data_IF_848713295843
#
_entry.id   IF_848713295843
#
_cell.length_a   1.000
_cell.length_b   1.000
_cell.length_c   1.000
_cell.angle_alpha   90.00
_cell.angle_beta   90.00
_cell.angle_gamma   90.00
#
_symmetry.space_group_name_H-M   'P 1'
#
loop_
_entity.id
_entity.type
_entity.pdbx_description
1 polymer ?
#
# COMPACT_ATOMS: atom_id res chain seq x y z
N UNK A 1 7.44 4.40 -36.48
CA UNK A 1 6.39 4.11 -35.73
C UNK A 1 6.92 4.23 -34.03
N UNK A 2 7.09 5.63 -33.63
CA UNK A 2 7.88 5.61 -32.60
C UNK A 2 7.20 5.12 -31.07
N UNK A 3 6.97 4.26 -30.73
CA UNK A 3 6.07 4.01 -29.33
C UNK A 3 6.48 5.19 -28.71
N UNK A 4 5.32 5.95 -28.49
CA UNK A 4 5.18 6.93 -27.19
C UNK A 4 4.19 5.94 -25.97
N UNK A 5 5.10 5.04 -25.34
CA UNK A 5 5.17 4.40 -24.21
C UNK A 5 5.08 5.90 -22.60
N UNK A 6 3.87 6.23 -22.65
CA UNK A 6 2.92 6.45 -21.09
C UNK A 6 4.21 5.61 -20.37
N UNK A 7 4.97 5.81 -19.39
CA UNK A 7 5.83 5.28 -18.34
C UNK A 7 4.30 4.48 -17.66
N UNK A 8 4.22 3.51 -17.60
CA UNK A 8 3.35 2.66 -17.05
C UNK A 8 3.23 3.02 -15.40
N UNK A 9 2.10 3.90 -15.44
CA UNK A 9 2.19 4.81 -13.70
C UNK A 9 2.23 3.48 -12.42
N UNK A 10 3.19 2.80 -12.60
CA UNK A 10 3.55 1.91 -11.69
C UNK A 10 3.46 2.39 -10.38
N UNK A 11 2.78 1.95 -9.23
CA UNK A 11 3.04 2.59 -8.30
C UNK A 11 3.66 1.52 -7.01
N UNK A 12 4.29 2.19 -6.18
CA UNK A 12 4.82 0.68 -5.23
C UNK A 12 3.36 0.28 -4.15
N UNK A 13 3.27 -1.05 -3.87
CA UNK A 13 2.30 -1.62 -3.16
C UNK A 13 2.46 -1.14 -1.79
N UNK A 14 3.76 -0.58 -1.49
CA UNK A 14 3.71 -0.26 0.38
C UNK A 14 3.22 1.45 0.06
N UNK A 15 3.99 1.91 -0.17
CA UNK A 15 3.89 3.35 -0.10
C UNK A 15 3.38 4.57 -1.74
N UNK A 16 3.01 4.03 -2.57
CA UNK A 16 2.16 4.27 -3.64
C UNK A 16 3.56 5.02 -4.57
N UNK A 17 4.62 5.57 -4.05
CA UNK A 17 5.58 6.43 -5.09
C UNK A 17 6.05 5.54 -6.40
N UNK A 18 6.56 5.93 -7.02
CA UNK A 18 6.76 5.30 -8.31
C UNK A 18 7.79 4.05 -7.97
N UNK A 19 7.80 3.24 -9.27
CA UNK A 19 7.91 1.72 -8.72
C UNK A 19 8.65 1.40 -9.63
N UNK A 20 9.90 1.47 -9.62
CA UNK A 20 10.45 0.61 -11.03
C UNK A 20 10.52 -1.28 -11.11
N UNK A 21 10.72 -1.24 -9.93
CA UNK A 21 10.90 -2.89 -9.98
C UNK A 21 9.50 -3.38 -9.65
N UNK A 22 9.21 -4.46 -10.34
CA UNK A 22 8.72 -5.51 -10.15
C UNK A 22 8.64 -7.00 -9.93
N UNK A 23 8.05 -7.31 -9.46
CA UNK A 23 8.11 -8.98 -8.76
C UNK A 23 8.77 -9.83 -9.59
N UNK A 24 9.86 -10.24 -9.76
CA UNK A 24 11.09 -10.82 -10.63
C UNK A 24 9.90 -12.54 -11.01
N UNK A 25 8.98 -12.99 -10.39
CA UNK A 25 8.09 -14.04 -10.52
C UNK A 25 7.25 -14.16 -11.37
N UNK A 26 6.06 -12.80 -10.44
CA UNK A 26 4.79 -12.93 -11.08
C UNK A 26 4.64 -11.66 -12.36
N UNK A 27 5.67 -10.72 -12.23
CA UNK A 27 5.62 -9.59 -12.52
C UNK A 27 4.27 -8.60 -12.52
N UNK A 28 3.50 -8.94 -11.38
CA UNK A 28 1.99 -7.92 -11.37
C UNK A 28 2.43 -6.90 -10.15
N UNK A 29 2.92 -7.44 -9.19
CA UNK A 29 3.04 -6.65 -8.05
C UNK A 29 4.48 -5.81 -8.36
N UNK A 30 4.46 -4.56 -7.65
CA UNK A 30 5.50 -2.97 -7.74
C UNK A 30 5.82 -3.04 -6.55
N UNK A 31 7.72 -2.43 -6.57
CA UNK A 31 7.81 -1.88 -5.62
C UNK A 31 8.83 -0.85 -5.88
N UNK A 32 9.26 0.30 -4.81
CA UNK A 32 10.24 1.02 -5.14
C UNK A 32 11.75 0.85 -4.63
N UNK A 33 11.85 -0.69 -3.75
CA UNK A 33 13.03 -1.01 -2.76
C UNK A 33 12.64 -1.97 -2.56
N UNK A 34 14.13 -3.39 -2.11
CA UNK A 34 13.69 -4.25 -1.65
C UNK A 34 13.43 -4.22 -0.74
N UNK A 35 13.12 -3.61 0.43
CA UNK A 35 12.72 -3.42 1.64
C UNK A 35 11.14 -3.41 1.65
N UNK A 36 10.33 -3.02 0.43
CA UNK A 36 9.43 -3.11 0.28
C UNK A 36 8.29 -4.02 -0.22
N UNK A 37 9.66 -4.70 -1.17
CA UNK A 37 9.50 -6.36 -1.67
C UNK A 37 9.30 -7.36 -0.22
N UNK A 38 9.95 -7.27 0.63
CA UNK A 38 10.29 -7.92 1.26
C UNK A 38 9.43 -7.58 2.61
N UNK A 39 8.52 -6.17 2.90
CA UNK A 39 7.62 -6.10 3.95
C UNK A 39 6.40 -6.57 2.78
N UNK A 40 6.40 -6.68 1.73
CA UNK A 40 4.62 -7.04 1.11
C UNK A 40 5.41 -8.68 1.07
N UNK A 41 6.16 -9.74 0.97
CA UNK A 41 6.10 -10.72 0.90
C UNK A 41 5.75 -11.77 1.11
N UNK A 42 5.18 -11.59 2.94
CA UNK A 42 4.43 -12.40 3.74
C UNK A 42 2.92 -12.50 3.11
N UNK A 43 2.01 -11.64 2.08
CA UNK A 43 1.16 -11.40 1.79
C UNK A 43 1.22 -11.71 -0.15
N UNK A 44 2.17 -11.56 -0.23
CA UNK A 44 2.29 -11.89 -2.01
C UNK A 44 2.67 -13.20 -2.11
N UNK A 45 3.56 -14.37 -1.37
CA UNK A 45 4.39 -15.28 -2.38
C UNK A 45 3.31 -15.89 -2.37
N UNK A 46 2.23 -16.55 -2.12
CA UNK A 46 1.15 -17.61 -2.19
C UNK A 46 0.18 -16.62 -3.34
N UNK A 47 0.18 -15.82 -3.29
CA UNK A 47 -0.56 -14.91 -4.82
C UNK A 47 0.06 -14.93 -5.85
N UNK A 48 1.84 -14.84 -5.68
CA UNK A 48 2.60 -14.86 -6.46
C UNK A 48 3.02 -15.82 -7.62
N UNK A 49 2.68 -17.16 -6.51
CA UNK A 49 2.58 -18.92 -7.31
C UNK A 49 1.20 -18.72 -8.14
N UNK A 50 0.37 -18.47 -7.69
CA UNK A 50 -1.11 -18.17 -8.69
C UNK A 50 -1.22 -17.31 -9.95
N UNK A 51 -0.39 -16.56 -9.74
CA UNK A 51 -0.12 -15.36 -10.99
C UNK A 51 1.09 -15.83 -12.17
N UNK A 52 1.80 -16.45 -11.63
CA UNK A 52 2.90 -18.07 -12.08
C UNK A 52 2.13 -18.58 -12.80
N UNK A 53 1.37 -19.79 -12.19
CA UNK A 53 0.44 -20.69 -13.07
C UNK A 53 -0.55 -20.03 -14.20
N UNK A 54 -1.14 -18.76 -13.54
CA UNK A 54 -1.85 -18.26 -14.58
C UNK A 54 -1.01 -17.46 -16.17
N UNK A 55 -0.06 -17.12 -15.95
CA UNK A 55 0.84 -16.47 -16.60
C UNK A 55 0.97 -17.50 -17.76
N UNK A 56 1.50 -19.10 -16.90
CA UNK A 56 1.77 -20.18 -17.74
C UNK A 56 0.42 -20.99 -18.84
N UNK A 57 -1.35 -20.31 -18.41
CA UNK A 57 -1.91 -20.97 -18.37
C UNK A 57 -2.49 -21.87 -18.48
N UNK A 58 -1.46 -22.25 -16.97
CA UNK A 58 -1.67 -23.51 -16.15
C UNK A 58 -3.41 -23.21 -15.08
N UNK A 59 -4.27 -24.22 -14.93
CA UNK A 59 -5.26 -24.61 -14.04
C UNK A 59 -4.57 -23.37 -12.67
N UNK A 60 -5.54 -22.53 -12.12
CA UNK A 60 -5.84 -22.04 -10.80
C UNK A 60 -6.54 -22.28 -10.03
N UNK A 61 -6.32 -22.13 -8.86
CA UNK A 61 -8.16 -22.61 -8.14
C UNK A 61 -8.88 -21.47 -7.92
N UNK A 62 -10.06 -21.53 -7.48
CA UNK A 62 -11.07 -20.74 -7.89
C UNK A 62 -10.77 -19.64 -6.69
N UNK A 63 -11.51 -18.39 -7.61
CA UNK A 63 -10.99 -17.45 -6.67
C UNK A 63 -11.79 -17.22 -5.17
N UNK A 64 -13.09 -18.20 -5.24
CA UNK A 64 -13.44 -18.13 -3.96
C UNK A 64 -12.90 -19.24 -3.21
N UNK A 65 -11.92 -20.14 -3.81
CA UNK A 65 -11.16 -20.96 -2.60
C UNK A 65 -10.12 -20.45 -1.85
N UNK A 66 -9.64 -19.40 -2.06
CA UNK A 66 -8.36 -18.54 -1.08
C UNK A 66 -9.13 -16.96 -0.92
N UNK A 67 -8.33 -16.53 -0.25
CA UNK A 67 -8.37 -14.73 -0.03
C UNK A 67 -7.43 -14.34 -0.95
N UNK A 68 -8.06 -13.63 -1.49
CA UNK A 68 -7.68 -12.50 -2.92
C UNK A 68 -5.97 -11.73 -2.62
N UNK A 69 -5.87 -11.41 -0.96
CA UNK A 69 -4.94 -10.58 -0.35
C UNK A 69 -4.17 -11.35 0.15
N UNK A 70 -4.08 -12.39 -0.04
CA UNK A 70 -2.63 -12.96 0.74
C UNK A 70 -2.56 -14.42 0.15
N UNK A 71 -3.70 -15.16 -0.21
CA UNK A 71 -3.84 -17.01 -1.23
C UNK A 71 -3.90 -17.56 0.42
N UNK A 72 -3.91 -17.24 1.21
CA UNK A 72 -3.97 -18.16 2.39
C UNK A 72 -5.66 -18.87 1.81
N UNK A 73 -5.97 -20.44 1.95
CA UNK A 73 -6.98 -21.56 1.48
C UNK A 73 -7.13 -22.27 2.59
N UNK A 74 -6.47 -21.81 3.94
CA UNK A 74 -6.68 -23.08 4.47
C UNK A 74 -7.14 -22.13 6.47
N UNK A 75 -8.35 -21.05 6.52
CA UNK A 75 -8.68 -20.60 6.99
C UNK A 75 -10.08 -20.51 6.95
N UNK A 76 -10.55 -19.71 8.29
CA UNK A 76 -12.30 -19.12 7.50
C UNK A 76 -11.85 -17.42 6.70
N UNK A 77 -12.90 -17.88 5.89
CA UNK A 77 -12.97 -17.10 4.25
C UNK A 77 -13.95 -16.29 4.55
N UNK A 78 -14.46 -14.86 4.11
CA UNK A 78 -15.38 -14.29 4.21
C UNK A 78 -15.67 -13.10 2.82
N UNK A 79 -16.93 -13.24 2.72
CA UNK A 79 -16.79 -12.32 1.68
C UNK A 79 -17.10 -10.84 1.86
N UNK A 80 -16.42 -9.48 1.04
CA UNK A 80 -16.56 -7.93 1.72
C UNK A 80 -17.76 -7.57 0.73
N UNK A 81 -18.14 -6.62 1.91
CA UNK A 81 -19.40 -6.12 1.90
C UNK A 81 -19.35 -5.11 0.72
N UNK A 82 -18.30 -4.67 0.58
CA UNK A 82 -17.80 -3.66 -0.66
C UNK A 82 -17.90 -4.31 -2.13
N UNK A 83 -17.20 -5.11 -2.10
CA UNK A 83 -17.11 -5.57 -3.38
C UNK A 83 -17.55 -7.41 -3.69
N UNK A 84 -17.76 -7.86 -2.52
CA UNK A 84 -18.35 -9.32 -2.78
C UNK A 84 -16.98 -10.38 -3.11
N UNK A 85 -15.78 -9.88 -2.68
CA UNK A 85 -14.94 -10.89 -3.25
C UNK A 85 -14.13 -11.63 -1.46
N UNK A 86 -13.31 -12.75 -2.16
CA UNK A 86 -13.18 -13.22 -0.97
C UNK A 86 -12.08 -13.49 -0.13
N UNK A 87 -12.09 -12.96 0.85
CA UNK A 87 -10.71 -12.74 2.19
C UNK A 87 -10.53 -13.67 3.24
N UNK A 88 -9.66 -13.69 4.27
CA UNK A 88 -9.50 -14.22 5.38
C UNK A 88 -10.79 -13.04 6.54
N UNK A 89 -10.94 -13.97 7.04
CA UNK A 89 -11.64 -13.77 8.25
C UNK A 89 -11.10 -13.48 9.34
N UNK A 90 -10.46 -12.63 9.50
CA UNK A 90 -9.21 -11.97 10.53
C UNK A 90 -9.86 -11.04 11.03
N UNK A 91 -11.15 -9.88 11.12
CA UNK A 91 -11.18 -8.73 11.65
C UNK A 91 -10.55 -8.52 13.15
N UNK A 92 -11.20 -10.01 14.32
CA UNK A 92 -11.74 -10.20 15.55
C UNK A 92 -10.12 -10.72 16.01
N UNK A 93 -8.96 -10.95 15.27
CA UNK A 93 -7.90 -11.61 15.76
C UNK A 93 -6.83 -10.41 15.58
N UNK A 94 -7.09 -9.37 15.59
CA UNK A 94 -6.11 -8.25 15.64
C UNK A 94 -5.91 -7.85 17.06
N UNK A 95 -5.09 -7.99 17.67
CA UNK A 95 -4.46 -7.53 19.20
C UNK A 95 -4.73 -5.69 19.44
N UNK A 96 -4.88 -4.77 19.94
CA UNK A 96 -4.66 -3.78 19.92
C UNK A 96 -3.06 -3.35 20.46
N UNK A 97 -2.55 -2.20 19.74
CA UNK A 97 -1.27 -2.52 19.92
C UNK A 97 0.13 -3.14 19.57
N UNK A 98 -0.73 -4.25 18.74
CA UNK A 98 0.41 -5.48 17.65
C UNK A 98 0.87 -4.74 16.71
N UNK A 99 0.15 -3.70 16.40
CA UNK A 99 0.18 -2.75 14.88
C UNK A 99 0.65 -4.14 13.79
N UNK A 100 0.20 -5.28 13.82
CA UNK A 100 0.19 -6.30 12.86
C UNK A 100 -0.44 -6.44 11.60
N UNK A 101 0.10 -5.79 10.87
CA UNK A 101 -0.11 -5.80 9.05
C UNK A 101 -1.04 -7.16 8.76
N UNK A 102 -1.39 -8.23 9.47
CA UNK A 102 -1.59 -9.43 9.04
C UNK A 102 -2.81 -9.85 8.88
N UNK A 103 -4.21 -8.78 9.45
CA UNK A 103 -5.26 -8.87 9.05
C UNK A 103 -5.68 -8.36 7.62
N UNK A 104 -6.09 -9.51 6.84
CA UNK A 104 -6.85 -9.30 5.34
C UNK A 104 -8.18 -8.03 5.62
N UNK A 105 -9.32 -8.39 6.01
CA UNK A 105 -10.35 -8.23 6.33
C UNK A 105 -10.34 -6.83 6.95
N UNK A 106 -9.73 -6.54 7.94
CA UNK A 106 -9.45 -5.21 8.63
C UNK A 106 -8.54 -4.40 7.83
N UNK A 107 -7.42 -4.38 6.86
CA UNK A 107 -6.57 -3.62 6.67
C UNK A 107 -7.41 -3.41 5.31
N UNK A 108 -8.72 -4.40 4.36
CA UNK A 108 -8.87 -4.22 3.69
C UNK A 108 -10.04 -2.86 3.57
N UNK A 109 -10.92 -3.15 4.67
CA UNK A 109 -11.78 -2.38 5.35
C UNK A 109 -11.48 -0.61 5.47
N UNK A 110 -10.13 -0.57 5.97
CA UNK A 110 -9.84 0.35 6.30
C UNK A 110 -8.97 1.85 5.56
N UNK A 111 -8.24 0.55 4.17
CA UNK A 111 -7.34 1.32 3.55
C UNK A 111 -7.35 0.72 2.31
N UNK A 112 -8.53 0.38 1.55
CA UNK A 112 -8.99 -0.40 -0.17
C UNK A 112 -10.00 1.35 -0.01
N UNK A 113 -9.93 1.70 -2.07
CA UNK A 113 -10.66 2.09 -2.54
C UNK A 113 -11.87 2.12 -2.63
N UNK A 114 -12.19 0.56 -3.02
CA UNK A 114 -13.96 0.28 -2.48
C UNK A 114 -14.32 0.15 -1.18
N UNK A 115 -13.24 -0.47 -0.18
CA UNK A 115 -14.25 0.20 1.55
C UNK A 115 -14.80 1.76 1.63
N UNK A 116 -13.45 2.31 1.08
CA UNK A 116 -13.77 4.06 1.28
C UNK A 116 -15.19 4.26 0.78
N UNK A 117 -15.27 4.06 -1.03
CA UNK A 117 -16.67 4.54 -1.49
C UNK A 117 -17.35 3.74 -0.86
N UNK A 118 -17.62 2.27 -0.68
CA UNK A 118 -19.39 2.07 0.49
C UNK A 118 -19.52 2.57 1.45
N UNK A 119 -18.49 2.54 2.35
CA UNK A 119 -18.55 3.37 3.72
C UNK A 119 -19.33 4.88 3.44
N UNK A 120 -18.48 5.44 2.53
CA UNK A 120 -19.57 6.65 2.77
C UNK A 120 -20.49 7.01 1.41
N UNK A 121 -20.65 5.55 1.20
CA UNK A 121 -21.76 5.79 0.34
C UNK A 121 -21.99 6.63 -0.77
N UNK A 122 -20.83 7.06 -1.92
CA UNK A 122 -20.67 7.28 -2.68
C UNK A 122 -21.40 6.96 -3.55
N UNK A 123 -21.94 7.94 -4.86
CA UNK A 123 -22.87 7.20 -5.72
C UNK A 123 -21.72 6.55 -6.88
N UNK A 124 -22.50 5.79 -7.81
CA UNK A 124 -21.62 4.81 -8.56
C UNK A 124 -21.31 3.85 -8.31
N UNK A 125 -21.40 2.59 -9.01
CA UNK A 125 -20.58 0.95 -8.81
C UNK A 125 -19.19 1.29 -8.86
N UNK A 126 -18.53 1.63 -10.00
CA UNK A 126 -17.07 1.65 -9.82
C UNK A 126 -16.13 3.11 -8.33
N UNK A 127 -15.86 2.41 -7.70
CA UNK A 127 -14.85 2.98 -7.13
C UNK A 127 -13.57 3.89 -7.57
N UNK A 128 -13.26 2.81 -8.76
CA UNK A 128 -12.09 3.87 -9.11
C UNK A 128 -12.06 4.90 -10.14
N UNK A 129 -13.99 4.97 -10.39
CA UNK A 129 -14.16 5.84 -11.28
C UNK A 129 -14.83 7.14 -10.14
N UNK A 130 -15.27 6.96 -9.62
CA UNK A 130 -15.51 7.94 -8.40
C UNK A 130 -14.93 9.06 -8.27
N UNK A 131 -15.75 10.48 -8.42
CA UNK A 131 -14.94 11.75 -8.37
C UNK A 131 -14.61 12.14 -6.81
N UNK A 132 -15.73 11.93 -6.00
CA UNK A 132 -15.58 12.07 -4.78
C UNK A 132 -14.69 11.67 -3.94
N UNK A 133 -14.17 10.19 -4.24
CA UNK A 133 -13.37 8.93 -3.56
C UNK A 133 -11.27 10.06 -4.31
N UNK A 134 -11.59 10.81 -5.20
CA UNK A 134 -10.76 11.20 -5.85
C UNK A 134 -9.97 12.71 -4.88
N UNK A 135 -11.12 13.44 -4.47
CA UNK A 135 -10.87 14.42 -4.24
C UNK A 135 -10.78 14.49 -2.49
N UNK A 136 -11.38 13.61 -1.73
CA UNK A 136 -11.31 13.78 -0.54
C UNK A 136 -10.22 13.26 0.04
N UNK A 137 -9.10 13.72 -0.45
CA UNK A 137 -7.64 12.97 0.04
C UNK A 137 -6.73 13.37 -0.88
N UNK A 138 -5.51 13.99 -0.29
CA UNK A 138 -4.37 14.24 -0.82
C UNK A 138 -3.95 13.51 -2.17
N UNK A 139 -3.37 14.02 -3.59
CA UNK A 139 -3.04 13.04 -4.12
C UNK A 139 -2.39 11.50 -4.16
N UNK A 140 -0.92 12.01 -2.60
CA UNK A 140 -0.34 10.54 -2.63
C UNK A 140 -1.03 9.93 -2.34
N UNK A 141 -2.12 10.17 -1.01
CA UNK A 141 -3.14 8.92 -0.60
C UNK A 141 -3.97 8.21 -1.71
N UNK A 142 -4.72 9.58 -2.50
CA UNK A 142 -5.87 9.09 -3.43
C UNK A 142 -4.81 7.39 -4.32
N UNK A 143 -3.01 7.94 -4.38
CA UNK A 143 -2.92 6.88 -4.89
C UNK A 143 -2.56 5.88 -4.24
N UNK A 144 -2.47 5.93 -3.16
CA UNK A 144 -1.93 4.91 -2.27
C UNK A 144 -3.46 4.03 -1.87
N UNK A 145 -4.39 4.49 -1.53
CA UNK A 145 -5.54 3.86 -1.87
C UNK A 145 -5.79 3.08 -2.69
N UNK A 146 -5.52 3.56 -4.11
CA UNK A 146 -5.43 2.74 -5.53
C UNK A 146 -4.59 1.44 -5.45
N UNK A 147 -3.43 1.84 -5.41
CA UNK A 147 -2.65 0.86 -5.36
C UNK A 147 -1.70 -0.02 -4.32
N UNK A 148 -2.28 0.13 -3.27
CA UNK A 148 -1.75 -0.45 -2.09
C UNK A 148 -2.02 -2.36 -2.18
N UNK A 149 -1.15 -3.09 -1.18
CA UNK A 149 -1.41 -4.17 -1.18
C UNK A 149 -2.36 -5.03 -0.87
N UNK A 150 -3.38 -3.78 0.24
CA UNK A 150 -4.97 -4.34 0.55
C UNK A 150 -5.92 -4.50 -0.62
N UNK A 151 -5.45 -4.34 -1.86
CA UNK A 151 -6.30 -4.48 -2.91
C UNK A 151 -6.38 -5.42 -3.49
N UNK A 152 -6.92 -6.05 -4.28
CA UNK A 152 -6.95 -7.00 -5.26
C UNK A 152 -6.59 -6.53 -6.32
N UNK A 153 -5.42 -7.27 -6.85
CA UNK A 153 -4.69 -7.16 -7.88
C UNK A 153 -5.54 -6.63 -9.34
N UNK A 154 -6.07 -7.32 -9.63
CA UNK A 154 -6.94 -6.83 -10.63
C UNK A 154 -7.36 -5.27 -10.80
N UNK A 155 -8.07 -5.02 -9.66
CA UNK A 155 -7.95 -3.57 -9.70
C UNK A 155 -6.97 -2.45 -9.37
N UNK A 156 -5.56 -3.25 -9.29
CA UNK A 156 -4.45 -2.33 -8.97
C UNK A 156 -4.16 -2.07 -10.26
N UNK A 157 -4.27 -3.37 -10.77
CA UNK A 157 -4.04 -3.11 -12.95
C UNK A 157 -4.82 -2.15 -13.06
N UNK A 158 -5.70 -2.32 -12.84
CA UNK A 158 -7.06 -0.93 -13.90
C UNK A 158 -7.23 0.31 -12.87
N UNK A 159 -6.18 0.59 -11.91
CA UNK A 159 -5.96 1.94 -11.32
C UNK A 159 -5.06 3.03 -12.46
N UNK A 160 -5.86 4.09 -11.91
CA UNK A 160 -5.48 5.20 -12.98
C UNK A 160 -4.79 6.41 -11.53
N UNK A 161 -3.87 5.98 -11.33
CA UNK A 161 -3.62 6.99 -9.97
C UNK A 161 -2.98 8.02 -10.71
N UNK A 162 -3.27 9.42 -9.55
CA UNK A 162 -2.74 10.69 -10.27
C UNK A 162 -1.58 10.78 -9.92
N UNK A 163 -0.90 11.76 -10.62
CA UNK A 163 0.14 12.09 -9.87
C UNK A 163 0.65 13.27 -9.14
N UNK A 164 1.87 12.93 -8.05
CA UNK A 164 2.05 14.23 -7.03
C UNK A 164 3.17 14.22 -6.81
N UNK A 165 3.17 15.77 -5.80
CA UNK A 165 4.47 16.16 -5.29
C UNK A 165 4.81 15.54 -4.55
N UNK A 166 5.98 14.54 -4.06
CA UNK A 166 6.98 14.12 -2.61
C UNK A 166 6.62 15.06 -1.36
N UNK A 167 6.17 14.77 -1.03
CA UNK A 167 6.23 15.28 0.72
C UNK A 167 7.35 15.54 1.29
N UNK A 168 8.04 16.72 1.94
CA UNK A 168 9.36 16.92 2.31
C UNK A 168 9.38 17.00 4.08
N UNK A 169 9.93 16.51 4.85
CA UNK A 169 9.90 16.82 6.47
C UNK A 169 10.08 18.49 6.25
N UNK A 170 9.40 19.81 6.97
CA UNK A 170 9.62 21.10 6.91
C UNK A 170 10.93 21.05 7.78
N UNK A 171 11.52 20.23 8.54
CA UNK A 171 12.50 20.63 9.13
C UNK A 171 13.92 20.07 8.60
N UNK A 172 14.22 19.28 8.16
CA UNK A 172 15.20 18.15 7.83
C UNK A 172 15.16 18.42 5.85
N UNK A 173 14.38 18.43 5.30
CA UNK A 173 14.12 18.35 4.17
C UNK A 173 14.19 16.96 3.54
N UNK A 174 13.64 15.85 4.07
CA UNK A 174 13.67 14.58 3.90
C UNK A 174 12.82 14.06 3.95
N UNK A 175 12.62 13.89 2.46
CA UNK A 175 11.47 13.13 2.14
C UNK A 175 10.34 12.00 2.68
N UNK A 176 8.91 12.10 3.03
CA UNK A 176 8.36 11.49 3.50
C UNK A 176 7.15 10.73 2.94
N UNK A 177 7.21 9.72 3.39
CA UNK A 177 5.65 9.20 2.88
C UNK A 177 4.76 8.47 3.49
N UNK A 178 3.39 9.59 3.50
CA UNK A 178 2.69 9.09 4.40
C UNK A 178 1.81 8.18 5.04
N UNK A 179 2.03 6.93 4.23
CA UNK A 179 1.55 6.10 4.48
C UNK A 179 2.37 4.65 4.56
N UNK A 180 3.44 5.24 4.72
CA UNK A 180 4.98 4.04 4.52
C UNK A 180 5.45 4.31 5.82
N UNK A 181 5.77 5.74 5.89
CA UNK A 181 7.20 6.28 7.30
C UNK A 181 6.05 6.82 8.51
N UNK A 182 6.42 6.94 9.85
CA UNK A 182 6.23 7.58 10.59
C UNK A 182 6.37 8.89 10.55
N UNK A 183 4.94 9.69 10.49
CA UNK A 183 5.16 11.34 10.17
C UNK A 183 4.42 11.92 11.26
N UNK A 184 4.34 13.15 11.15
CA UNK A 184 3.36 13.91 12.37
C UNK A 184 3.22 15.34 11.26
N UNK A 185 1.89 15.21 11.39
CA UNK A 185 1.32 16.27 10.80
C UNK A 185 0.50 17.36 11.74
N UNK A 186 1.36 18.35 11.18
CA UNK A 186 0.80 19.79 12.21
C UNK A 186 0.75 21.06 11.29
N UNK A 187 0.58 22.16 12.37
CA UNK A 187 -0.03 23.41 11.55
C UNK A 187 1.40 23.62 10.27
N UNK A 188 2.59 23.76 11.13
CA UNK A 188 3.51 24.18 10.73
C UNK A 188 4.19 22.87 9.35
N UNK A 189 3.11 22.17 8.81
CA UNK A 189 3.68 20.95 7.68
C UNK A 189 4.13 19.44 8.60
N UNK A 190 4.63 18.74 7.69
CA UNK A 190 4.92 17.44 7.91
C UNK A 190 6.15 17.28 8.44
N UNK A 191 6.56 16.52 9.69
CA UNK A 191 7.81 16.23 9.86
C UNK A 191 7.84 14.72 10.38
N UNK A 192 9.24 13.94 9.94
CA UNK A 192 9.84 12.88 10.32
C UNK A 192 9.74 12.38 11.18
N UNK A 193 9.65 11.14 11.96
CA UNK A 193 9.91 10.62 13.39
C UNK A 193 10.98 11.05 13.72
N UNK A 194 12.45 11.18 13.54
CA UNK A 194 13.10 12.13 14.22
C UNK A 194 12.79 13.10 14.40
N UNK A 195 12.55 13.88 13.54
CA UNK A 195 12.20 15.33 13.61
C UNK A 195 10.82 15.80 14.57
N UNK A 196 9.81 15.00 14.69
CA UNK A 196 8.71 15.17 15.76
C UNK A 196 9.35 15.00 17.04
N UNK A 197 10.21 13.47 17.28
CA UNK A 197 10.75 12.97 18.49
C UNK A 197 11.52 14.24 18.97
N UNK A 198 12.36 15.04 18.61
CA UNK A 198 12.83 15.64 19.10
C UNK A 198 12.50 17.12 19.45
N UNK A 199 11.08 17.06 19.78
CA UNK A 199 10.21 17.99 20.58
C UNK A 199 10.20 17.55 22.43
N UNK A 200 10.37 16.54 22.64
CA UNK A 200 10.51 16.38 24.19
C UNK A 200 11.80 17.02 24.47
N UNK A 201 11.61 17.32 25.84
CA UNK A 201 12.93 18.45 26.57
C UNK A 201 13.91 17.56 26.72
N UNK A 202 15.10 17.78 26.28
CA UNK A 202 16.42 16.89 26.16
C UNK A 202 16.61 17.29 27.61
N UNK A 203 17.24 16.32 28.63
CA UNK A 203 18.42 17.05 29.58
C UNK A 203 19.61 17.33 29.00
N UNK A 204 20.22 18.49 29.61
CA UNK A 204 21.21 18.89 29.37
C UNK A 204 22.51 17.83 29.13
N UNK A 205 23.21 17.77 28.18
CA UNK A 205 24.28 16.92 28.18
C UNK A 205 24.55 15.80 26.91
N UNK A 206 23.55 15.69 25.67
CA UNK A 206 24.02 14.68 24.62
C UNK A 206 23.88 15.69 23.32
N UNK A 207 24.96 15.71 22.72
CA UNK A 207 25.56 16.15 21.60
C UNK A 207 25.20 14.94 20.69
N UNK A 208 24.64 14.73 19.27
CA UNK A 208 24.27 14.07 18.36
C UNK A 208 25.50 13.16 17.81
N UNK A 209 26.17 12.46 17.34
CA UNK A 209 26.84 11.58 16.62
C UNK A 209 26.29 11.23 15.30
N UNK A 210 26.42 12.12 14.13
CA UNK A 210 26.53 11.88 12.75
C UNK A 210 27.56 11.10 12.61
N UNK A 211 27.69 10.33 11.46
CA UNK A 211 28.35 10.00 10.27
C UNK A 211 27.93 8.55 9.89
N UNK A 212 27.53 7.83 8.72
CA UNK A 212 27.66 7.36 8.05
C UNK A 212 28.63 7.61 6.77
N UNK A 213 29.94 6.88 6.55
CA UNK A 213 30.99 6.90 5.31
C UNK A 213 30.61 5.98 4.81
N UNK A 214 30.66 5.73 3.55
CA UNK A 214 30.95 5.05 2.26
C UNK A 214 32.42 4.59 1.88
N UNK A 215 32.42 3.14 2.11
CA UNK A 215 34.00 2.94 1.59
C UNK A 215 33.81 2.30 0.22
N UNK A 216 34.48 2.67 -0.22
CA UNK A 216 34.89 2.44 -1.55
C UNK A 216 35.19 1.17 -2.39
#
# INVERSE_FOLDING_TARGET
MSSSGTPERRSCAICAFPAPNRCSGCGQAFYCSQEHQTKAWPKHKRLCKIYQRQKRGEPVPSPDSYCGLCGKDNGPLRRTECCNRTICDDYGKYTPFSYSANSCSRNHDRYSRCCYHYKQKHPGDDPLKCVTCSEDHDPENVTWYLTNNFNFQEDILRARPPSFTPMHCTKCGKQVKQNADHISLGRSGAQCERCAENMAPVPPGSMPKTTYRLND
#
